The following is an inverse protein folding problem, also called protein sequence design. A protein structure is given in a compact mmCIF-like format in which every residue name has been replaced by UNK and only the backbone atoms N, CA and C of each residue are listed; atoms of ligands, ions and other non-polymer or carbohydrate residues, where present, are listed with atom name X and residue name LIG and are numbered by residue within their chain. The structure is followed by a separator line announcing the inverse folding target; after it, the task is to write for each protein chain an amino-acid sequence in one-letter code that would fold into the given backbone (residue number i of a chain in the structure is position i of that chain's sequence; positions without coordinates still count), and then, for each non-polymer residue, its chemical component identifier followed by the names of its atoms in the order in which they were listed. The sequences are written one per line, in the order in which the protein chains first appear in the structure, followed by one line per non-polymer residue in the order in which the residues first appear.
data_IF_788394462779
#
_entry.id   IF_788394462779
#
_cell.length_a   1.000
_cell.length_b   1.000
_cell.length_c   1.000
_cell.angle_alpha   90.00
_cell.angle_beta   90.00
_cell.angle_gamma   90.00
#
_symmetry.space_group_name_H-M   'P 1'
#
loop_
_entity.id
_entity.type
_entity.pdbx_description
1 polymer ?
#
# COMPACT_ATOMS: atom_id res chain seq x y z
N UNK A 1 5.83 -11.24 1.60
CA UNK A 1 4.89 -11.27 2.53
C UNK A 1 5.04 -12.17 3.91
N UNK A 2 6.20 -12.22 4.15
CA UNK A 2 6.46 -13.72 4.92
C UNK A 2 6.12 -13.67 6.85
N UNK A 3 5.80 -12.55 6.92
CA UNK A 3 5.89 -11.37 8.29
C UNK A 3 4.41 -11.50 8.68
N UNK A 4 3.49 -12.42 8.90
CA UNK A 4 3.26 -13.01 9.59
C UNK A 4 4.14 -14.79 10.38
N UNK A 5 5.39 -14.27 10.23
CA UNK A 5 6.20 -14.70 10.98
C UNK A 5 6.10 -15.18 12.10
N UNK A 6 5.06 -16.15 12.64
CA UNK A 6 4.84 -16.45 13.77
C UNK A 6 3.63 -15.91 14.82
N UNK A 7 3.29 -16.09 15.16
CA UNK A 7 2.53 -16.33 16.40
C UNK A 7 3.35 -17.39 16.82
N UNK A 8 4.45 -16.54 17.08
CA UNK A 8 5.91 -17.30 18.57
C UNK A 8 5.55 -16.39 19.94
N UNK A 9 5.27 -17.25 21.20
CA UNK A 9 5.53 -16.44 22.51
C UNK A 9 6.71 -15.45 22.81
N UNK A 10 7.43 -15.22 22.27
CA UNK A 10 8.61 -14.65 22.82
C UNK A 10 8.98 -13.42 22.38
N UNK A 11 9.01 -12.02 22.83
CA UNK A 11 9.11 -10.75 22.54
C UNK A 11 8.31 -9.90 22.12
N UNK A 12 7.13 -9.40 22.35
CA UNK A 12 6.24 -8.89 22.53
C UNK A 12 5.91 -7.22 22.41
N UNK A 13 7.27 -6.50 22.44
CA UNK A 13 7.46 -5.28 22.52
C UNK A 13 7.51 -4.35 20.94
N UNK A 14 9.39 -4.73 20.87
CA UNK A 14 9.95 -4.00 19.29
C UNK A 14 9.08 -4.55 18.45
N UNK A 15 8.52 -5.70 18.27
CA UNK A 15 7.78 -5.75 16.91
C UNK A 15 6.06 -5.35 16.63
N UNK A 16 5.93 -5.10 17.38
CA UNK A 16 4.32 -4.50 17.94
C UNK A 16 4.40 -3.10 17.30
N UNK A 17 5.48 -2.49 18.13
CA UNK A 17 6.06 -0.77 17.75
C UNK A 17 6.20 -0.59 16.69
N UNK A 18 7.50 -1.81 15.64
CA UNK A 18 7.41 -1.26 14.46
C UNK A 18 6.48 -1.53 13.79
N UNK A 19 5.62 -2.55 13.62
CA UNK A 19 4.26 -2.30 12.63
C UNK A 19 3.08 -1.38 13.23
N UNK A 20 3.22 -0.92 14.16
CA UNK A 20 2.05 0.47 14.74
C UNK A 20 2.84 1.77 13.63
N UNK A 21 4.23 1.77 13.93
CA UNK A 21 4.83 2.63 13.23
C UNK A 21 4.68 2.81 12.13
N UNK A 22 4.82 1.31 11.45
CA UNK A 22 4.66 1.43 9.57
C UNK A 22 3.54 2.06 9.59
N UNK A 23 2.82 1.21 10.10
CA UNK A 23 1.04 1.56 9.66
C UNK A 23 0.92 3.47 9.78
N UNK A 24 1.34 3.83 10.87
CA UNK A 24 1.15 5.56 11.33
C UNK A 24 1.93 6.04 10.25
N UNK A 25 3.20 5.41 9.61
CA UNK A 25 3.87 6.69 8.85
C UNK A 25 3.31 6.16 7.23
N UNK A 26 2.42 4.88 6.89
CA UNK A 26 2.05 4.53 6.15
C UNK A 26 0.31 5.36 5.07
N UNK A 27 -0.32 5.53 6.48
CA UNK A 27 -1.39 5.98 6.10
C UNK A 27 -1.40 7.20 6.95
N UNK A 28 -0.99 7.74 7.98
CA UNK A 28 -0.55 9.57 7.72
C UNK A 28 0.13 9.99 7.18
N UNK A 29 1.03 9.20 6.34
CA UNK A 29 1.64 9.91 5.12
C UNK A 29 1.03 9.99 4.15
N UNK A 30 0.61 8.62 3.64
CA UNK A 30 -0.91 8.68 2.94
C UNK A 30 -1.37 10.03 2.96
N UNK A 31 -2.35 10.76 3.88
CA UNK A 31 -2.85 11.62 4.46
C UNK A 31 -2.23 13.10 3.58
N UNK A 32 -0.88 13.09 4.33
CA UNK A 32 -0.24 14.29 4.21
C UNK A 32 0.15 14.77 3.20
N UNK A 33 0.63 13.53 1.91
CA UNK A 33 1.40 13.56 0.73
C UNK A 33 -0.02 13.95 -0.30
N UNK A 34 -1.23 13.43 -0.27
CA UNK A 34 -2.40 13.47 -0.73
C UNK A 34 -2.47 15.33 -0.09
N UNK A 35 -3.09 15.77 0.91
CA UNK A 35 -3.61 17.49 0.83
C UNK A 35 -2.14 17.68 0.48
N UNK A 36 -1.08 17.78 0.84
CA UNK A 36 -0.03 18.41 0.19
C UNK A 36 0.04 18.59 -1.52
N UNK A 37 -0.47 17.75 -2.09
CA UNK A 37 -0.24 17.60 -3.80
C UNK A 37 -1.84 18.25 -4.32
N UNK A 38 -3.00 18.32 -3.32
CA UNK A 38 -4.41 19.08 -3.95
C UNK A 38 -3.44 20.46 -3.21
N UNK A 39 -2.89 20.93 -2.36
CA UNK A 39 -2.96 22.07 -2.26
C UNK A 39 -1.69 22.73 -3.37
N UNK A 40 -1.17 21.60 -3.60
CA UNK A 40 0.21 22.57 -4.82
C UNK A 40 -0.17 22.55 -6.04
N UNK A 41 -1.12 20.90 -6.44
CA UNK A 41 -2.19 21.18 -8.28
C UNK A 41 -3.47 22.09 -8.25
N UNK A 42 -3.53 22.12 -7.37
CA UNK A 42 -4.75 23.47 -6.97
C UNK A 42 -6.58 22.11 -6.88
N UNK A 43 -7.35 22.38 -6.53
CA UNK A 43 -8.65 21.25 -6.34
C UNK A 43 -9.17 20.81 -7.74
N UNK A 44 -9.09 21.55 -8.68
CA UNK A 44 -9.75 21.17 -10.40
C UNK A 44 -8.81 20.34 -11.13
N UNK A 45 -7.11 20.44 -10.83
CA UNK A 45 -6.07 19.78 -11.22
C UNK A 45 -6.10 18.57 -10.80
N UNK A 46 -5.93 18.76 -9.68
CA UNK A 46 -5.56 17.76 -8.64
C UNK A 46 -6.81 16.41 -8.86
N UNK A 47 -8.14 17.06 -8.63
CA UNK A 47 -9.40 15.93 -9.22
C UNK A 47 -9.47 15.17 -10.77
N UNK A 48 -8.71 15.95 -11.61
CA UNK A 48 -8.93 15.46 -12.83
C UNK A 48 -7.69 14.33 -13.04
N UNK A 49 -6.37 14.66 -12.21
CA UNK A 49 -6.24 13.64 -11.90
C UNK A 49 -5.73 12.63 -10.80
N UNK A 50 -6.91 12.57 -10.13
CA UNK A 50 -6.88 12.11 -8.86
C UNK A 50 -5.92 10.60 -8.41
N UNK A 51 -5.91 9.55 -9.70
CA UNK A 51 -5.52 8.49 -9.74
C UNK A 51 -4.01 8.79 -9.77
N UNK A 52 -3.49 9.81 -10.02
CA UNK A 52 -1.91 10.09 -9.86
C UNK A 52 -1.61 11.05 -8.37
N UNK A 53 -2.79 11.07 -7.97
CA UNK A 53 -2.56 11.88 -6.74
C UNK A 53 -2.36 10.89 -5.70
N UNK A 54 -3.15 9.97 -5.70
CA UNK A 54 -3.17 8.77 -4.84
C UNK A 54 -1.98 7.88 -5.23
N UNK A 55 -1.75 7.51 -6.62
CA UNK A 55 -0.66 6.64 -6.78
C UNK A 55 0.94 7.31 -6.25
N UNK A 56 0.50 8.51 -6.62
CA UNK A 56 2.04 9.21 -5.99
C UNK A 56 1.96 9.29 -4.53
N UNK A 57 1.12 10.07 -3.81
CA UNK A 57 1.21 10.33 -2.71
C UNK A 57 1.30 8.80 -1.91
N UNK A 58 0.94 7.60 -2.25
CA UNK A 58 0.80 6.05 -1.63
C UNK A 58 2.87 5.85 -1.80
N UNK A 59 3.00 5.87 -2.83
CA UNK A 59 4.65 5.89 -3.12
C UNK A 59 5.30 6.57 -2.37
N UNK A 60 5.05 7.59 -2.04
CA UNK A 60 6.01 8.42 -0.93
C UNK A 60 5.61 8.04 -0.05
N UNK A 61 4.52 8.16 0.71
CA UNK A 61 4.35 7.49 1.89
C UNK A 61 5.23 6.33 2.37
N UNK A 62 5.00 5.11 1.09
CA UNK A 62 5.42 3.74 1.68
C UNK A 62 7.09 4.22 1.55
N UNK A 63 7.60 4.94 0.61
CA UNK A 63 8.94 4.98 0.39
C UNK A 63 10.08 5.80 1.55
N UNK A 64 9.06 6.69 2.31
CA UNK A 64 9.73 7.02 3.73
C UNK A 64 9.51 6.69 4.59
N UNK A 65 8.38 5.71 4.68
CA UNK A 65 8.17 4.79 5.81
C UNK A 65 8.67 3.66 6.11
N UNK A 66 9.40 2.87 4.92
CA UNK A 66 10.54 1.61 4.76
C UNK A 66 12.10 2.36 5.01
N UNK A 67 12.20 4.05 4.45
CA UNK A 67 13.63 4.83 5.54
C UNK A 67 13.70 4.68 6.38
N UNK A 68 12.25 5.01 7.65
CA UNK A 68 11.92 5.73 9.01
C UNK A 68 12.14 4.54 9.55
N UNK A 69 11.87 3.03 8.96
CA UNK A 69 11.36 2.28 10.10
C UNK A 69 12.86 1.36 9.82
N UNK A 70 13.84 1.35 8.54
CA UNK A 70 14.89 0.81 9.02
C UNK A 70 15.86 1.71 9.74
N UNK A 71 16.26 1.03 11.11
CA UNK A 71 16.91 1.49 12.12
C UNK A 71 18.12 2.34 11.36
N UNK A 72 18.26 3.67 11.49
CA UNK A 72 19.94 4.60 11.10
C UNK A 72 21.03 3.80 11.23
N UNK A 73 21.02 2.77 12.54
CA UNK A 73 21.90 2.40 12.83
C UNK A 73 22.05 0.54 11.95
N UNK A 74 21.05 0.37 11.57
CA UNK A 74 21.45 -1.19 10.74
C UNK A 74 21.78 -0.88 9.63
N UNK A 75 20.86 0.54 8.53
CA UNK A 75 21.29 1.53 7.25
C UNK A 75 22.81 1.83 7.58
N UNK A 76 23.08 2.54 8.71
CA UNK A 76 24.69 2.86 8.78
C UNK A 76 25.73 1.63 9.35
N UNK A 77 25.45 0.76 9.77
CA UNK A 77 25.89 -0.59 9.97
C UNK A 77 26.18 -1.39 8.48
N UNK A 78 25.24 -1.89 7.68
CA UNK A 78 25.27 -1.96 6.24
C UNK A 78 25.73 -1.42 5.65
N UNK A 79 25.95 -0.13 5.12
CA UNK A 79 26.49 0.83 4.80
C UNK A 79 28.08 0.71 4.81
N UNK A 80 28.32 0.66 6.30
CA UNK A 80 29.89 0.79 6.56
C UNK A 80 30.28 -1.11 6.23
N UNK A 81 29.13 -1.61 6.67
CA UNK A 81 30.10 -3.33 6.56
C UNK A 81 29.98 -3.74 4.91
N UNK A 82 29.01 -3.70 4.13
CA UNK A 82 28.62 -4.00 2.85
C UNK A 82 28.82 -2.63 2.13
N UNK A 83 29.02 -1.45 1.95
CA UNK A 83 29.32 -0.52 1.14
C UNK A 83 27.76 -0.20 0.59
N UNK A 84 27.83 0.73 -0.37
CA UNK A 84 26.36 1.42 -1.12
C UNK A 84 25.97 -0.04 -1.58
N UNK A 85 26.95 -0.89 -2.07
CA UNK A 85 26.07 -2.24 -2.77
C UNK A 85 25.09 -2.67 -1.89
N UNK A 86 25.47 -3.22 -0.92
CA UNK A 86 24.91 -3.76 0.62
C UNK A 86 23.68 -3.17 0.96
N UNK A 87 23.85 -1.52 0.70
CA UNK A 87 22.57 -0.76 0.70
C UNK A 87 21.41 -1.15 -0.11
N UNK A 88 21.54 -1.02 -1.82
CA UNK A 88 21.35 -1.61 -3.00
C UNK A 88 20.91 -2.86 -3.03
N UNK A 89 21.40 -4.41 -2.59
CA UNK A 89 20.87 -5.36 -2.32
C UNK A 89 19.61 -5.71 -1.27
N UNK A 90 20.13 -5.08 -0.43
CA UNK A 90 18.72 -5.42 0.97
C UNK A 90 17.32 -4.16 0.45
N UNK A 91 17.70 -3.19 0.05
CA UNK A 91 16.50 -1.69 0.51
C UNK A 91 15.64 -2.27 -1.18
N UNK A 92 16.49 -2.44 -2.57
CA UNK A 92 15.47 -2.10 -3.86
C UNK A 92 14.45 -3.50 -3.47
N UNK A 93 14.80 -4.44 -3.15
CA UNK A 93 13.94 -5.69 -3.13
C UNK A 93 12.74 -5.51 -2.42
N UNK A 94 13.00 -4.67 -1.17
CA UNK A 94 11.94 -4.03 -0.19
C UNK A 94 10.65 -3.06 -0.87
N UNK A 95 11.46 -1.94 -1.70
CA UNK A 95 11.00 -1.31 -2.26
C UNK A 95 9.92 -1.50 -3.25
N UNK A 96 10.54 -2.49 -4.58
CA UNK A 96 10.13 -2.95 -5.61
C UNK A 96 8.86 -3.71 -5.45
N UNK A 97 8.41 -4.48 -4.12
CA UNK A 97 7.71 -5.25 -3.84
C UNK A 97 6.30 -3.99 -2.69
N UNK A 98 7.23 -3.27 -1.94
CA UNK A 98 6.19 -2.28 -1.10
C UNK A 98 5.53 -1.29 -1.90
N UNK A 99 6.22 -0.76 -2.48
CA UNK A 99 5.55 0.69 -3.05
C UNK A 99 4.37 -0.28 -4.17
N UNK A 100 4.37 -0.67 -5.07
CA UNK A 100 3.69 -1.36 -6.15
C UNK A 100 2.35 -1.92 -5.27
N UNK A 101 2.86 -2.84 -3.99
CA UNK A 101 1.65 -3.34 -3.12
C UNK A 101 0.51 -1.46 -2.47
N UNK A 102 1.42 -0.98 -2.46
CA UNK A 102 0.47 0.45 -1.25
C UNK A 102 0.06 1.33 -2.27
N UNK A 103 0.58 1.18 -3.18
CA UNK A 103 -0.58 1.97 -4.32
C UNK A 103 -1.70 1.13 -5.38
N UNK A 104 -1.69 0.30 -5.31
CA UNK A 104 -2.67 -0.76 -5.76
C UNK A 104 -3.90 -0.73 -4.34
N UNK A 105 -3.03 -0.94 -3.20
CA UNK A 105 -4.21 -0.80 -2.23
C UNK A 105 -5.08 0.50 -1.61
N UNK A 106 -4.11 1.67 -1.91
CA UNK A 106 -4.72 2.76 -1.74
C UNK A 106 -5.36 3.09 -3.06
N UNK A 107 -5.32 3.19 -3.85
CA UNK A 107 -6.10 3.39 -5.29
C UNK A 107 -7.43 2.65 -5.13
N UNK A 108 -6.78 1.50 -5.02
CA UNK A 108 -8.20 0.21 -4.95
C UNK A 108 -9.35 0.78 -3.98
N UNK A 109 -8.79 1.28 -3.09
CA UNK A 109 -9.46 1.13 -1.61
C UNK A 109 -10.11 2.56 -2.42
N UNK A 110 -9.71 3.72 -2.41
CA UNK A 110 -10.04 4.85 -3.02
C UNK A 110 -11.29 5.02 -3.54
N UNK A 111 -11.40 4.24 -4.56
CA UNK A 111 -11.84 3.64 -5.81
C UNK A 111 -13.30 2.95 -5.21
N UNK A 112 -13.09 1.86 -4.64
CA UNK A 112 -14.36 0.82 -3.98
C UNK A 112 -14.75 1.87 -2.80
N UNK A 113 -14.23 2.94 -2.09
CA UNK A 113 -15.20 4.07 -1.26
C UNK A 113 -15.87 5.06 -2.37
N UNK A 114 -15.02 5.48 -2.87
CA UNK A 114 -16.30 5.90 -3.88
C UNK A 114 -17.29 5.65 -4.91
N UNK A 115 -16.79 4.59 -5.31
CA UNK A 115 -18.56 3.81 -5.43
C UNK A 115 -19.46 3.62 -4.60
N UNK A 116 -19.30 2.77 -3.42
CA UNK A 116 -19.90 2.56 -2.64
C UNK A 116 -20.87 3.92 -2.18
N UNK A 117 -19.64 5.31 -2.30
CA UNK A 117 -21.12 6.56 -1.48
C UNK A 117 -21.55 6.92 -3.20
N UNK A 118 -21.12 6.82 -4.02
CA UNK A 118 -22.38 7.06 -5.12
C UNK A 118 -23.15 6.22 -5.40
N UNK A 119 -23.63 5.15 -4.32
CA UNK A 119 -25.09 4.11 -3.97
C UNK A 119 -25.50 4.21 -3.05
N UNK A 120 -25.00 5.12 -1.96
CA UNK A 120 -25.28 4.92 -0.47
C UNK A 120 -24.89 6.47 0.01
N UNK A 121 -26.23 6.70 0.42
CA UNK A 121 -25.77 8.21 0.97
C UNK A 121 -25.07 8.00 2.44
N UNK A 122 -23.58 8.81 2.68
CA UNK A 122 -23.36 8.90 3.81
C UNK A 122 -23.81 9.46 5.14
N UNK A 123 -25.24 10.27 5.26
CA UNK A 123 -25.88 10.71 5.96
C UNK A 123 -26.97 9.65 6.25
N UNK A 124 -27.24 8.79 5.54
CA UNK A 124 -28.18 7.50 5.76
C UNK A 124 -27.30 6.51 6.87
N UNK A 125 -26.15 6.55 6.64
CA UNK A 125 -25.43 5.50 7.17
C UNK A 125 -25.04 5.38 8.89
N UNK A 126 -25.48 4.65 9.69
CA UNK A 126 -24.90 4.18 10.90
C UNK A 126 -22.98 4.17 11.00
N UNK A 127 -22.82 4.21 12.07
CA UNK A 127 -21.53 4.32 12.18
C UNK A 127 -20.71 2.56 11.74
N UNK A 128 -21.59 1.84 11.92
CA UNK A 128 -21.50 0.47 11.87
C UNK A 128 -21.54 0.16 10.50
N UNK A 129 -22.17 1.23 9.76
CA UNK A 129 -22.63 1.23 8.48
C UNK A 129 -21.06 1.65 7.05
N UNK A 130 -20.73 2.30 7.89
CA UNK A 130 -19.44 3.73 7.51
C UNK A 130 -18.45 2.81 7.68
N UNK A 131 -18.23 1.68 8.85
CA UNK A 131 -17.27 0.99 9.50
C UNK A 131 -17.36 -0.51 8.07
N UNK A 132 -18.74 -0.91 8.00
CA UNK A 132 -18.72 -2.08 7.19
C UNK A 132 -17.96 -1.88 5.54
N UNK A 133 -18.51 -0.36 5.07
CA UNK A 133 -17.69 -0.06 4.19
C UNK A 133 -16.82 0.26 3.88
N UNK A 134 -16.05 0.45 5.03
CA UNK A 134 -14.15 0.81 4.70
C UNK A 134 -13.77 -0.49 5.16
N UNK A 135 -14.30 -1.65 5.93
CA UNK A 135 -14.18 -3.40 5.54
C UNK A 135 -13.93 -3.74 4.60
N UNK A 136 -15.21 -3.99 3.90
CA UNK A 136 -15.22 -4.26 2.35
C UNK A 136 -14.69 -3.62 1.33
N UNK A 137 -14.44 -2.53 1.16
CA UNK A 137 -13.56 -1.64 0.51
C UNK A 137 -12.41 -1.79 0.78
N UNK A 138 -11.67 -2.55 2.09
CA UNK A 138 -10.34 -2.87 2.45
C UNK A 138 -9.84 -4.35 2.15
N UNK A 139 -11.02 -5.36 1.76
CA UNK A 139 -11.52 -6.68 0.95
C UNK A 139 -10.73 -6.32 -0.54
N UNK A 140 -11.82 -5.76 -1.07
CA UNK A 140 -11.03 -5.32 -2.29
C UNK A 140 -9.78 -4.96 -2.82
N UNK A 141 -9.72 -3.89 -2.21
CA UNK A 141 -8.12 -3.45 -2.36
C UNK A 141 -6.86 -4.56 -1.69
N UNK A 142 -6.86 -4.99 -0.91
CA UNK A 142 -5.96 -6.68 -0.26
C UNK A 142 -5.65 -7.06 -1.40
N UNK A 143 -6.97 -7.71 -1.82
CA UNK A 143 -7.54 -8.36 -2.88
C UNK A 143 -6.36 -8.07 -4.54
N UNK A 144 -6.69 -6.71 -4.95
CA UNK A 144 -6.26 -6.16 -5.95
C UNK A 144 -4.28 -6.21 -5.62
N UNK A 145 -4.03 -6.13 -4.55
CA UNK A 145 -2.69 -5.54 -3.67
C UNK A 145 -2.18 -6.75 -4.13
N UNK A 146 -3.11 -8.22 -3.50
CA UNK A 146 -2.11 -9.22 -3.48
C UNK A 146 -2.00 -9.12 -5.35
N UNK A 147 -2.68 -9.61 -6.53
CA UNK A 147 -2.87 -9.77 -7.79
C UNK A 147 -1.48 -8.87 -8.47
N UNK A 148 -1.62 -7.64 -8.11
CA UNK A 148 -0.48 -6.64 -8.57
C UNK A 148 1.23 -7.16 -8.04
N UNK A 149 1.34 -7.79 -6.88
CA UNK A 149 2.32 -7.50 -6.00
C UNK A 149 2.96 -9.03 -6.10
N UNK A 150 2.43 -10.06 -6.56
CA UNK A 150 2.31 -11.42 -6.75
C UNK A 150 3.72 -11.39 -6.99
N UNK A 151 4.20 -11.19 -8.64
CA UNK A 151 4.88 -11.84 -9.20
C UNK A 151 6.10 -11.19 -8.24
N UNK A 152 6.23 -10.09 -7.92
CA UNK A 152 7.15 -9.43 -7.18
C UNK A 152 7.79 -10.87 -6.34
N UNK A 153 6.90 -10.59 -5.08
CA UNK A 153 6.65 -11.98 -4.08
C UNK A 153 7.48 -13.04 -4.62
N UNK A 154 6.27 -13.57 -5.52
CA UNK A 154 7.07 -15.30 -5.91
C UNK A 154 8.87 -14.91 -6.25
N UNK A 155 8.62 -13.87 -7.10
CA UNK A 155 10.19 -13.64 -7.23
C UNK A 155 11.62 -13.65 -6.41
N UNK A 156 11.45 -12.56 -5.29
CA UNK A 156 11.92 -12.46 -3.79
C UNK A 156 11.82 -13.93 -3.12
N UNK A 157 10.56 -14.51 -3.23
CA UNK A 157 10.83 -15.32 -2.68
C UNK A 157 11.86 -16.95 -2.88
N UNK A 158 11.64 -16.62 -4.67
CA UNK A 158 12.57 -17.46 -5.15
C UNK A 158 14.29 -16.98 -4.72
N UNK A 159 14.55 -15.80 -4.65
CA UNK A 159 16.06 -15.38 -4.75
C UNK A 159 16.89 -15.18 -3.06
N UNK A 160 15.50 -15.27 -2.32
CA UNK A 160 15.67 -15.56 -1.06
C UNK A 160 16.26 -17.39 -0.68
N UNK A 161 15.82 -18.28 -1.46
CA UNK A 161 15.99 -19.88 -1.17
C UNK A 161 16.77 -20.50 -2.10
N UNK A 162 16.92 -20.09 -3.36
CA UNK A 162 18.36 -20.39 -4.26
C UNK A 162 19.83 -19.30 -3.57
N UNK A 163 20.65 -20.66 -3.71
CA UNK A 163 21.79 -19.93 -3.66
C UNK A 163 22.50 -19.23 -4.86
N UNK A 164 23.72 -17.84 -4.90
CA UNK A 164 23.62 -17.82 -6.37
C UNK A 164 24.79 -19.10 -6.56
N UNK A 165 24.62 -18.97 -8.10
CA UNK A 165 25.91 -19.79 -8.56
C UNK A 165 26.87 -19.05 -8.62
N UNK A 166 28.29 -19.84 -9.03
CA UNK A 166 29.44 -19.78 -8.86
C UNK A 166 29.55 -18.56 -9.99
N UNK A 167 29.84 -16.96 -9.78
CA UNK A 167 30.16 -16.00 -10.99
C UNK A 167 28.43 -15.74 -11.38
N UNK A 168 27.47 -16.13 -10.75
CA UNK A 168 26.75 -15.81 -11.26
C UNK A 168 25.80 -14.00 -10.52
N UNK A 169 26.03 -12.65 -11.67
CA UNK A 169 25.34 -11.57 -11.21
C UNK A 169 23.84 -11.30 -10.67
N UNK A 170 23.75 -10.73 -9.94
CA UNK A 170 22.49 -10.62 -9.57
C UNK A 170 21.32 -10.46 -10.35
N UNK A 171 21.45 -9.43 -11.30
CA UNK A 171 20.58 -9.14 -12.44
C UNK A 171 20.90 -10.68 -13.37
N UNK A 172 21.80 -11.16 -13.69
CA UNK A 172 21.25 -12.64 -14.32
C UNK A 172 20.61 -13.25 -13.55
N UNK A 173 21.04 -13.32 -12.05
CA UNK A 173 19.82 -14.58 -11.22
C UNK A 173 18.07 -14.35 -11.58
N UNK A 174 18.10 -12.85 -11.26
CA UNK A 174 16.80 -12.41 -11.27
C UNK A 174 16.07 -12.81 -12.92
N UNK A 175 16.76 -12.58 -14.21
CA UNK A 175 16.40 -12.97 -15.44
C UNK A 175 16.00 -14.09 -15.38
N UNK A 176 16.95 -15.18 -15.12
CA UNK A 176 17.15 -16.91 -14.84
C UNK A 176 15.97 -16.77 -14.06
N UNK A 177 16.01 -16.60 -12.76
CA UNK A 177 14.62 -16.87 -12.12
C UNK A 177 12.96 -16.59 -12.54
N UNK A 178 13.17 -15.35 -13.15
CA UNK A 178 11.85 -14.46 -14.13
C UNK A 178 11.71 -15.99 -15.36
N UNK A 179 12.73 -16.15 -15.99
CA UNK A 179 12.27 -17.04 -17.31
C UNK A 179 11.54 -18.23 -16.75
N UNK A 180 12.54 -18.91 -15.35
CA UNK A 180 12.02 -20.50 -15.22
C UNK A 180 10.67 -20.33 -14.27
N UNK A 181 10.42 -19.12 -13.56
CA UNK A 181 8.98 -19.08 -13.47
C UNK A 181 7.85 -19.25 -14.04
N UNK A 182 8.52 -18.38 -15.06
CA UNK A 182 7.23 -17.39 -16.32
C UNK A 182 5.77 -16.41 -15.39
N UNK A 183 5.06 -16.71 -16.60
CA UNK A 183 3.43 -16.35 -15.92
C UNK A 183 2.97 -16.95 -15.09
N UNK A 184 2.37 -18.15 -15.63
CA UNK A 184 2.15 -19.16 -14.69
C UNK A 184 3.01 -19.30 -13.06
N UNK A 185 3.68 -19.66 -12.91
CA UNK A 185 4.90 -19.64 -12.01
C UNK A 185 4.92 -18.75 -10.42
N UNK A 186 5.09 -17.13 -11.86
CA UNK A 186 4.84 -15.99 -10.95
C UNK A 186 3.46 -15.91 -10.09
N UNK A 187 2.43 -16.71 -10.16
CA UNK A 187 1.47 -16.86 -9.26
C UNK A 187 0.87 -17.78 -8.78
N UNK A 188 1.53 -18.90 -8.03
CA UNK A 188 1.98 -19.46 -7.50
C UNK A 188 2.05 -19.10 -5.76
N UNK A 189 0.88 -20.02 -5.48
CA UNK A 189 0.40 -19.83 -3.89
C UNK A 189 -0.53 -18.05 -3.38
N UNK A 190 -1.24 -17.84 -4.78
CA UNK A 190 -1.69 -16.53 -4.74
C UNK A 190 -3.29 -16.76 -3.80
N UNK A 191 -3.56 -18.41 -3.99
CA UNK A 191 -5.03 -18.44 -3.03
C UNK A 191 -4.79 -17.66 -1.58
N UNK A 192 -3.90 -18.66 -1.06
CA UNK A 192 -3.59 -18.64 0.44
C UNK A 192 -3.03 -17.09 0.79
N UNK A 193 -2.69 -16.38 -0.12
CA UNK A 193 -1.97 -14.72 -0.01
C UNK A 193 -3.13 -13.88 -0.06
N UNK A 194 -4.52 -14.36 -1.20
CA UNK A 194 -5.08 -13.25 -1.20
C UNK A 194 -5.90 -13.25 -0.18
N UNK A 195 -6.50 -14.30 0.10
CA UNK A 195 -7.49 -14.22 1.59
C UNK A 195 -6.20 -13.90 3.12
N UNK A 196 -5.16 -13.62 3.17
CA UNK A 196 -4.58 -13.13 4.24
C UNK A 196 -4.41 -11.66 3.85
N UNK A 197 -4.27 -11.47 3.00
CA UNK A 197 -3.92 -10.10 2.20
C UNK A 197 -5.04 -9.23 2.76
N UNK A 198 -6.30 -9.95 1.93
CA UNK A 198 -7.53 -9.11 2.32
C UNK A 198 -7.90 -8.96 3.44
N UNK A 199 -8.02 -10.14 4.55
CA UNK A 199 -8.56 -10.29 5.42
C UNK A 199 -7.68 -8.86 6.37
N UNK A 200 -6.28 -8.78 6.77
CA UNK A 200 -5.51 -7.81 7.31
C UNK A 200 -5.58 -6.83 6.60
N UNK A 201 -5.83 -6.21 5.25
CA UNK A 201 -6.04 -5.20 4.85
C UNK A 201 -7.55 -4.50 5.16
N UNK A 202 -8.75 -5.26 4.94
CA UNK A 202 -9.81 -4.84 5.72
C UNK A 202 -10.04 -4.32 6.92
N UNK A 203 -9.08 -5.09 8.03
CA UNK A 203 -8.84 -4.83 9.22
C UNK A 203 -8.34 -3.16 9.10
N UNK A 204 -6.96 -3.13 8.76
CA UNK A 204 -5.80 -1.89 8.55
C UNK A 204 -7.47 -0.88 7.96
N UNK A 205 -8.23 -0.80 7.34
CA UNK A 205 -8.63 0.13 6.83
C UNK A 205 -10.24 0.73 7.32
N UNK A 206 -10.91 -0.31 7.92
CA UNK A 206 -11.66 -0.40 9.05
C UNK A 206 -10.71 0.68 10.25
N UNK A 207 -9.79 0.16 10.71
CA UNK A 207 -9.23 0.90 11.75
C UNK A 207 -9.02 2.32 11.18
N UNK A 208 -8.63 2.70 10.24
CA UNK A 208 -8.42 3.99 9.63
C UNK A 208 -9.41 4.83 9.30
N UNK A 209 -10.44 3.94 8.50
CA UNK A 209 -11.90 4.64 8.75
C UNK A 209 -12.45 5.70 9.76
N UNK A 210 -11.93 4.16 10.98
CA UNK A 210 -12.67 4.90 12.08
C UNK A 210 -11.82 6.13 12.68
N UNK A 211 -10.59 6.12 12.69
CA UNK A 211 -9.93 7.26 12.85
C UNK A 211 -10.18 8.27 11.78
N UNK A 212 -10.02 8.10 10.63
CA UNK A 212 -10.80 9.48 9.97
C UNK A 212 -12.10 10.23 10.20
N UNK A 213 -13.15 9.37 10.76
CA UNK A 213 -14.22 9.85 11.75
C UNK A 213 -14.13 10.48 12.40
N UNK A 214 -13.03 10.05 13.50
CA UNK A 214 -12.42 10.74 15.12
C UNK A 214 -12.46 12.09 15.00
N UNK A 215 -11.27 12.21 13.72
CA UNK A 215 -10.65 13.49 13.67
C UNK A 215 -11.59 14.43 12.35
N UNK A 216 -12.40 14.51 11.83
CA UNK A 216 -13.52 15.01 11.34
C UNK A 216 -13.29 14.65 9.88
N UNK A 217 -12.35 13.90 9.12
CA UNK A 217 -11.40 14.33 8.46
C UNK A 217 -11.96 13.00 7.17
N UNK A 218 -13.25 12.55 7.63
CA UNK A 218 -14.06 11.93 6.64
C UNK A 218 -14.28 12.03 5.27
N UNK A 219 -13.63 13.66 4.89
CA UNK A 219 -14.03 14.25 4.26
C UNK A 219 -12.83 14.12 3.08
N UNK A 220 -12.01 12.85 3.13
CA UNK A 220 -11.17 12.45 2.05
C UNK A 220 -11.82 12.19 0.82
N UNK A 221 -13.06 12.11 0.92
CA UNK A 221 -13.97 11.40 -0.19
C UNK A 221 -14.15 13.04 -1.37
N UNK A 222 -14.05 14.33 -0.55
CA UNK A 222 -14.46 16.12 -0.92
C UNK A 222 -13.44 16.24 -2.87
N UNK A 223 -12.70 15.34 -2.88
CA UNK A 223 -12.14 15.70 -4.32
C UNK A 223 -12.91 15.38 -5.04
N UNK A 224 -13.77 14.04 -4.89
CA UNK A 224 -14.28 13.96 -5.40
C UNK A 224 -16.42 14.29 -5.40
N UNK A 225 -16.50 14.40 -4.52
CA UNK A 225 -17.72 15.00 -4.27
C UNK A 225 -17.89 16.32 -4.70
N UNK A 226 -17.09 17.27 -4.20
CA UNK A 226 -17.00 18.61 -4.61
C UNK A 226 -17.54 18.60 -5.96
N UNK A 227 -16.31 17.91 -6.65
CA UNK A 227 -16.36 18.45 -7.74
C UNK A 227 -17.25 17.24 -9.40
N UNK A 228 -17.96 16.56 -8.62
CA UNK A 228 -19.33 15.26 -9.57
C UNK A 228 -20.40 16.83 -8.94
N UNK A 229 -21.05 17.18 -7.94
CA UNK A 229 -21.31 18.40 -7.51
C UNK A 229 -21.30 19.41 -8.14
N UNK A 230 -20.34 20.07 -8.31
CA UNK A 230 -19.92 20.55 -9.62
C UNK A 230 -20.02 20.46 -10.85
N UNK A 231 -19.77 19.33 -11.47
CA UNK A 231 -20.11 19.09 -12.96
C UNK A 231 -21.30 18.61 -13.19
N UNK A 232 -22.19 18.02 -11.94
CA UNK A 232 -23.73 18.17 -11.87
C UNK A 232 -24.41 19.54 -12.22
N UNK A 233 -24.14 20.44 -11.52
CA UNK A 233 -24.45 21.56 -11.44
C UNK A 233 -23.82 22.16 -13.04
N UNK A 234 -22.81 22.26 -13.06
CA UNK A 234 -22.48 23.06 -14.99
C UNK A 234 -22.98 22.31 -16.03
N UNK A 235 -24.00 21.08 -15.98
CA UNK A 235 -24.89 20.53 -16.96
C UNK A 235 -25.95 20.78 -16.94
N UNK A 236 -26.45 21.35 -15.84
CA UNK A 236 -28.17 21.31 -15.29
C UNK A 236 -27.94 23.05 -16.07
N UNK A 237 -27.40 23.98 -16.30
CA UNK A 237 -27.31 25.27 -16.75
C UNK A 237 -26.77 25.70 -17.60
N UNK A 238 -26.35 24.77 -18.91
CA UNK A 238 -25.44 24.86 -20.25
C UNK A 238 -26.99 23.94 -20.95
#
# INVERSE_FOLDING_TARGET
MVAVALVCPTTNGPTITGYCLQGAFKFGGYEFFKARAVDYLGQSTAANHRNAVYLGSAAAAEFLGDIALCPFDALAKLAREEGIGGLYSGLSPILLKQIPYTMATFLVYEKAIQTAYSVVDKKELSSMGVTGINLGAGLVAGLAAAVVSQPADTMLSRINKEKAGRDESTTRRLFRIASELGLRGAYTGMQARAVMVSGMTAVQFGIYGDIKKLFGAVDGVELSQRYVAQDYSKREYA
#
